data_IF_610830362687
#
_entry.id   IF_610830362687
#
_cell.length_a   1.000
_cell.length_b   1.000
_cell.length_c   1.000
_cell.angle_alpha   90.00
_cell.angle_beta   90.00
_cell.angle_gamma   90.00
#
_symmetry.space_group_name_H-M   'P 1'
#
loop_
_entity.id
_entity.type
_entity.pdbx_description
1 polymer ?
#
# COMPACT_ATOMS: atom_id res chain seq x y z
N UNK A 1 -19.81 6.36 -8.97
CA UNK A 1 -19.80 5.36 -7.33
C UNK A 1 -18.70 6.03 -6.53
N UNK A 2 -19.64 6.65 -5.32
CA UNK A 2 -18.34 7.19 -3.98
C UNK A 2 -17.83 6.39 -3.81
N UNK A 3 -16.98 6.18 -3.63
CA UNK A 3 -15.78 5.38 -2.66
C UNK A 3 -15.36 5.92 -1.12
N UNK A 4 -16.51 5.07 -0.29
CA UNK A 4 -16.09 5.47 0.86
C UNK A 4 -14.82 5.28 1.47
N UNK A 5 -13.81 4.34 1.10
CA UNK A 5 -12.58 4.33 1.29
C UNK A 5 -11.92 4.29 0.05
N UNK A 6 -11.09 4.73 -0.27
CA UNK A 6 -10.47 4.85 -1.18
C UNK A 6 -9.04 4.03 -1.25
N UNK A 7 -8.42 3.97 -0.07
CA UNK A 7 -7.59 3.24 -0.13
C UNK A 7 -7.66 1.76 -0.10
N UNK A 8 -8.94 1.58 0.66
CA UNK A 8 -9.34 -0.15 0.59
C UNK A 8 -10.18 -0.68 -0.78
N UNK A 9 -10.18 0.49 -1.83
CA UNK A 9 -10.40 0.18 -3.41
C UNK A 9 -9.11 -0.20 -4.12
N UNK A 10 -8.13 0.61 -4.39
CA UNK A 10 -6.83 1.13 -4.38
C UNK A 10 -6.03 -0.07 -4.14
N UNK A 11 -5.94 -1.03 -2.80
CA UNK A 11 -5.63 -2.27 -2.24
C UNK A 11 -6.35 -3.78 -2.89
N UNK A 12 -7.62 -3.30 -3.34
CA UNK A 12 -8.35 -4.51 -3.87
C UNK A 12 -8.12 -4.38 -5.33
N UNK A 13 -8.11 -3.36 -5.96
CA UNK A 13 -7.85 -3.50 -7.67
C UNK A 13 -6.47 -3.98 -7.37
N UNK A 14 -5.12 -3.64 -6.39
CA UNK A 14 -3.90 -4.31 -6.83
C UNK A 14 -4.10 -5.79 -6.85
N UNK A 15 -5.05 -6.31 -5.66
CA UNK A 15 -5.46 -7.41 -5.01
C UNK A 15 -5.81 -8.39 -6.47
N UNK A 16 -6.81 -8.09 -7.17
CA UNK A 16 -7.23 -8.81 -7.67
C UNK A 16 -6.82 -8.90 -9.13
N UNK A 17 -6.02 -7.82 -9.46
CA UNK A 17 -5.68 -7.78 -10.79
C UNK A 17 -4.15 -8.73 -10.56
N UNK A 18 -3.96 -8.63 -9.38
CA UNK A 18 -2.94 -9.78 -9.37
C UNK A 18 -3.35 -11.52 -9.44
N UNK A 19 -4.48 -11.33 -8.62
CA UNK A 19 -5.44 -12.90 -8.44
C UNK A 19 -5.51 -13.59 -10.42
N UNK A 20 -6.27 -12.05 -11.07
CA UNK A 20 -6.41 -12.83 -12.61
C UNK A 20 -5.05 -12.61 -13.25
N UNK A 21 -3.89 -12.47 -12.62
CA UNK A 21 -2.64 -12.42 -13.43
C UNK A 21 -2.56 -11.22 -14.55
N UNK A 22 -2.63 -10.45 -14.07
CA UNK A 22 -2.68 -9.10 -14.80
C UNK A 22 -1.13 -8.76 -14.84
N UNK A 23 -0.40 -7.95 -15.55
CA UNK A 23 0.78 -7.38 -15.61
C UNK A 23 0.86 -6.25 -15.39
N UNK A 24 -0.17 -5.02 -15.67
CA UNK A 24 -0.33 -3.69 -14.89
C UNK A 24 -1.97 -3.44 -14.42
N UNK A 25 -1.95 -2.74 -13.34
CA UNK A 25 -3.35 -2.28 -12.91
C UNK A 25 -3.38 -0.54 -13.04
N UNK A 26 -4.52 -0.16 -13.72
CA UNK A 26 -4.50 1.43 -13.61
C UNK A 26 -5.37 1.79 -12.16
N UNK A 27 -5.22 2.90 -11.77
CA UNK A 27 -5.79 3.19 -10.18
C UNK A 27 -6.22 4.67 -10.68
N UNK A 28 -7.44 4.79 -9.81
CA UNK A 28 -7.48 6.62 -9.84
C UNK A 28 -6.60 7.34 -9.18
N UNK A 29 -5.95 8.76 -9.45
CA UNK A 29 -4.46 8.85 -7.77
C UNK A 29 -5.40 9.55 -7.12
N UNK A 30 -4.02 9.76 -5.93
CA UNK A 30 -4.78 10.55 -4.77
C UNK A 30 -3.07 11.21 -4.59
N UNK A 31 -2.76 11.44 -3.68
CA UNK A 31 -1.44 11.90 -2.81
C UNK A 31 -1.54 10.73 -2.09
N UNK A 32 -2.18 10.58 -1.09
CA UNK A 32 -2.24 9.11 -0.48
C UNK A 32 -1.75 7.90 -1.50
N UNK A 33 -2.17 7.80 -2.54
CA UNK A 33 -2.09 6.33 -3.14
C UNK A 33 -1.16 6.71 -3.86
N UNK A 34 -0.41 7.68 -4.08
CA UNK A 34 1.06 8.17 -4.80
C UNK A 34 2.10 7.66 -3.98
N UNK A 35 1.79 7.79 -2.68
CA UNK A 35 2.91 8.21 -1.31
C UNK A 35 3.00 6.79 -1.00
N UNK A 36 1.57 6.01 -1.44
CA UNK A 36 1.56 4.47 -0.53
C UNK A 36 2.08 3.64 -2.08
N UNK A 37 2.10 3.94 -3.36
CA UNK A 37 2.40 3.05 -4.34
C UNK A 37 4.44 3.59 -4.32
N UNK A 38 4.90 4.51 -4.42
CA UNK A 38 6.13 4.97 -3.72
C UNK A 38 6.76 3.76 -2.90
N UNK A 39 6.27 3.92 -1.61
CA UNK A 39 6.96 2.68 -0.41
C UNK A 39 6.45 1.60 -1.17
N UNK A 40 5.55 0.76 -1.59
CA UNK A 40 5.28 -0.36 -2.14
C UNK A 40 6.62 -0.52 -3.13
N UNK A 41 7.53 0.27 -4.21
CA UNK A 41 7.88 0.02 -4.81
C UNK A 41 9.20 0.45 -4.59
N UNK A 42 9.56 1.23 -2.96
CA UNK A 42 10.91 0.77 -2.58
C UNK A 42 11.41 -0.13 -2.06
N UNK A 43 10.55 -0.96 -0.98
CA UNK A 43 10.04 -2.38 -0.34
C UNK A 43 10.34 -3.44 -1.44
N UNK A 44 10.28 -2.96 -2.94
CA UNK A 44 10.13 -4.23 -3.68
C UNK A 44 9.17 -5.33 -4.22
N UNK A 45 7.90 -4.37 -3.47
CA UNK A 45 6.86 -5.78 -4.07
C UNK A 45 5.91 -5.27 -5.58
N UNK A 46 6.35 -4.12 -5.81
CA UNK A 46 6.17 -3.78 -7.36
C UNK A 46 7.15 -3.54 -8.34
N UNK A 47 7.08 -3.62 -9.61
CA UNK A 47 8.07 -3.77 -10.40
C UNK A 47 8.27 -2.13 -11.12
N UNK A 48 7.06 -1.00 -11.78
CA UNK A 48 7.59 0.33 -11.58
C UNK A 48 6.03 0.59 -11.28
N UNK A 49 6.06 2.28 -11.46
CA UNK A 49 4.92 2.67 -11.41
C UNK A 49 5.18 4.05 -12.27
N UNK A 50 3.87 4.43 -13.01
CA UNK A 50 3.94 5.65 -13.71
C UNK A 50 2.62 6.57 -13.19
N UNK A 51 2.64 7.80 -13.04
CA UNK A 51 1.75 8.36 -12.42
C UNK A 51 1.52 9.43 -14.12
N UNK A 52 -0.03 9.12 -14.41
CA UNK A 52 -0.32 9.68 -15.93
C UNK A 52 -0.86 10.67 -14.90
N UNK A 53 -1.22 12.48 -15.48
CA UNK A 53 -1.90 13.50 -15.23
C UNK A 53 -3.16 13.00 -16.06
N UNK A 54 -3.46 12.36 -16.82
CA UNK A 54 -5.07 12.69 -17.50
C UNK A 54 -5.69 12.45 -17.07
N UNK A 55 -6.64 13.69 -17.56
CA UNK A 55 -7.65 14.00 -16.76
C UNK A 55 -8.27 15.04 -15.75
N UNK A 56 -9.32 15.24 -15.11
CA UNK A 56 -9.38 15.70 -13.67
C UNK A 56 -8.66 14.97 -12.63
N UNK A 57 -8.75 13.44 -12.78
CA UNK A 57 -8.32 13.24 -11.20
C UNK A 57 -6.79 12.12 -11.30
N UNK A 58 -6.47 12.47 -12.56
CA UNK A 58 -5.27 11.58 -12.60
C UNK A 58 -4.87 9.89 -12.65
N UNK A 59 -4.19 9.20 -13.53
CA UNK A 59 -4.18 7.95 -12.88
C UNK A 59 -2.90 7.39 -12.26
N UNK A 60 -2.70 6.71 -11.82
CA UNK A 60 -1.62 5.33 -11.02
C UNK A 60 -1.37 4.00 -11.80
N UNK A 61 -0.74 3.77 -13.10
CA UNK A 61 -0.08 2.11 -13.83
C UNK A 61 0.59 2.00 -12.71
N UNK A 62 0.84 0.60 -12.50
CA UNK A 62 1.29 -0.08 -11.62
C UNK A 62 1.81 -1.44 -12.74
N UNK A 63 2.84 -1.65 -12.21
CA UNK A 63 4.03 -3.15 -13.08
C UNK A 63 3.61 -3.98 -12.04
N UNK A 64 2.72 -4.95 -12.10
CA UNK A 64 3.36 -6.03 -10.24
C UNK A 64 3.89 -6.32 -11.04
N UNK A 65 4.68 -7.12 -9.55
CA UNK A 65 5.59 -8.04 -9.69
C UNK A 65 5.51 -9.50 -9.74
N UNK A 66 5.51 -10.52 -10.43
CA UNK A 66 5.51 -12.11 -10.19
C UNK A 66 7.36 -12.78 -10.35
N UNK A 67 6.80 -13.82 -9.57
CA UNK A 67 8.48 -14.63 -9.41
C UNK A 67 8.54 -15.42 -10.93
N UNK A 68 9.41 -15.52 -11.07
CA UNK A 68 9.80 -16.37 -13.12
C UNK A 68 9.53 -17.30 -12.94
N UNK A 69 9.65 -18.46 -11.83
CA UNK A 69 9.49 -19.81 -11.64
C UNK A 69 7.90 -20.29 -11.68
N UNK A 70 7.12 -19.52 -11.25
CA UNK A 70 6.12 -20.26 -11.02
C UNK A 70 5.16 -19.07 -11.13
N UNK A 71 5.11 -17.98 -11.50
CA UNK A 71 4.44 -16.54 -11.94
C UNK A 71 3.35 -16.44 -10.44
N UNK A 72 4.21 -16.76 -9.73
CA UNK A 72 3.23 -16.69 -8.40
C UNK A 72 3.43 -14.90 -8.49
N UNK A 73 2.49 -13.91 -7.78
CA UNK A 73 2.60 -12.58 -7.17
C UNK A 73 3.48 -12.68 -6.29
N UNK A 74 4.46 -11.75 -5.92
CA UNK A 74 5.73 -11.35 -5.17
C UNK A 74 4.57 -10.82 -3.33
N UNK A 75 3.18 -10.55 -3.88
CA UNK A 75 2.43 -9.48 -2.47
C UNK A 75 1.51 -11.10 -2.60
N UNK A 76 1.89 -11.59 -0.90
CA UNK A 76 0.50 -12.60 -1.24
C UNK A 76 -0.70 -12.09 -0.05
N UNK A 77 -0.85 -11.05 0.41
CA UNK A 77 -1.73 -10.57 0.95
C UNK A 77 -1.39 -9.10 1.53
N UNK A 78 -2.41 -8.51 0.75
CA UNK A 78 -2.51 -6.77 1.41
C UNK A 78 -4.17 -6.56 2.08
N UNK A 79 -4.41 -5.91 3.58
CA UNK A 79 -5.30 -5.41 4.18
C UNK A 79 -5.25 -4.00 4.64
N UNK A 80 -6.35 -3.60 4.66
CA UNK A 80 -6.78 -2.45 4.93
C UNK A 80 -7.09 -2.44 6.64
N UNK A 81 -6.66 -1.93 7.78
CA UNK A 81 -6.27 -1.99 8.96
C UNK A 81 -7.35 -0.92 9.40
N UNK A 82 -7.01 0.18 9.84
CA UNK A 82 -7.87 1.22 10.14
C UNK A 82 -8.93 1.50 9.43
N UNK A 83 -10.29 1.45 9.54
CA UNK A 83 -11.04 1.80 8.61
C UNK A 83 -11.90 3.10 8.93
N UNK A 84 -13.23 3.73 8.11
CA UNK A 84 -14.17 4.56 8.42
C UNK A 84 -14.64 4.39 9.62
N UNK A 85 -15.06 3.11 9.74
CA UNK A 85 -16.18 3.02 11.04
C UNK A 85 -15.07 2.40 11.89
N UNK A 86 -13.77 2.43 11.88
CA UNK A 86 -12.97 1.66 13.33
C UNK A 86 -12.02 2.58 12.47
N UNK A 87 -11.39 3.56 13.35
CA UNK A 87 -9.74 3.90 13.09
C UNK A 87 -8.83 3.42 14.24
N UNK A 88 -7.52 2.96 13.76
CA UNK A 88 -6.59 2.25 14.38
C UNK A 88 -5.35 3.42 14.67
N UNK A 89 -5.11 3.60 15.97
CA UNK A 89 -3.66 4.33 15.83
C UNK A 89 -2.96 3.66 16.98
N UNK A 90 -1.61 3.46 16.38
CA UNK A 90 -0.42 3.31 17.76
C UNK A 90 0.61 3.89 17.97
N UNK A 91 1.06 4.01 19.21
CA UNK A 91 2.65 4.90 19.63
C UNK A 91 3.98 3.64 18.83
N UNK A 92 4.85 4.15 18.87
CA UNK A 92 5.67 3.93 17.47
C UNK A 92 6.14 2.50 18.08
N UNK A 93 6.35 2.03 19.63
CA UNK A 93 6.45 1.10 20.38
C UNK A 93 5.71 0.02 19.97
N UNK A 94 4.18 0.42 19.63
CA UNK A 94 3.06 -0.24 19.70
C UNK A 94 3.00 -1.29 18.25
N UNK A 95 3.61 -0.42 17.44
CA UNK A 95 3.54 -0.51 16.19
C UNK A 95 3.19 -2.23 15.59
N UNK A 96 2.29 -2.47 15.16
CA UNK A 96 2.55 -3.83 14.76
C UNK A 96 3.43 -4.47 13.94
N UNK A 97 3.79 -5.74 14.55
CA UNK A 97 4.72 -6.65 13.41
C UNK A 97 4.15 -7.20 12.45
N UNK A 98 4.27 -7.30 11.19
CA UNK A 98 3.63 -8.27 10.27
C UNK A 98 4.85 -9.35 10.09
N UNK A 99 4.22 -10.33 9.78
CA UNK A 99 5.07 -11.95 9.68
C UNK A 99 6.27 -11.66 10.32
N UNK A 100 6.22 -11.15 11.80
CA UNK A 100 7.54 -11.24 12.72
C UNK A 100 8.43 -10.36 11.55
N UNK A 101 7.98 -9.67 10.95
CA UNK A 101 9.26 -8.18 10.04
C UNK A 101 9.10 -8.60 8.92
N UNK A 102 8.89 -9.72 8.89
CA UNK A 102 9.05 -10.15 6.91
C UNK A 102 8.51 -9.65 6.38
N UNK A 103 7.14 -8.88 6.75
CA UNK A 103 6.18 -7.89 6.09
C UNK A 103 6.29 -6.52 6.35
N UNK A 104 5.39 -5.55 6.13
CA UNK A 104 5.70 -4.16 6.07
C UNK A 104 4.10 -3.66 6.24
N UNK A 105 3.81 -2.89 8.08
CA UNK A 105 3.16 -2.33 7.79
C UNK A 105 2.86 -0.52 7.47
N UNK A 106 2.01 -0.56 6.64
CA UNK A 106 2.17 1.53 6.26
C UNK A 106 1.45 1.93 7.13
N UNK A 107 2.43 3.29 7.64
CA UNK A 107 1.87 3.93 8.78
C UNK A 107 1.51 5.70 8.59
N UNK A 108 0.65 6.21 8.80
CA UNK A 108 0.69 7.90 8.82
C UNK A 108 0.80 8.46 10.13
N UNK A 109 1.64 9.04 9.68
CA UNK A 109 2.52 9.93 10.67
C UNK A 109 2.33 11.34 10.45
N UNK A 110 2.77 11.76 11.58
CA UNK A 110 3.04 13.57 11.48
C UNK A 110 3.99 14.08 10.02
N UNK A 111 5.36 13.45 10.31
CA UNK A 111 6.19 13.00 9.16
C UNK A 111 5.73 12.58 7.91
N UNK A 112 4.80 12.17 7.51
CA UNK A 112 4.30 12.00 6.80
C UNK A 112 4.14 10.52 6.50
N UNK A 113 3.90 10.10 5.33
CA UNK A 113 3.25 8.71 5.21
C UNK A 113 4.67 7.28 5.45
N UNK A 114 4.95 6.41 5.87
CA UNK A 114 5.78 5.87 5.60
C UNK A 114 5.77 4.39 6.10
N UNK A 115 6.94 2.95 6.76
CA UNK A 115 6.94 1.95 7.35
C UNK A 115 6.86 1.64 8.40
N UNK A 116 6.65 0.83 9.30
CA UNK A 116 6.41 0.68 10.31
C UNK A 116 8.21 0.65 10.72
N UNK A 117 8.57 0.48 10.06
CA UNK A 117 10.30 0.45 10.33
C UNK A 117 11.21 1.77 10.40
N UNK A 118 10.18 2.35 9.51
CA UNK A 118 11.07 3.64 9.67
C UNK A 118 10.53 4.72 10.33
N UNK A 119 8.77 4.14 11.23
CA UNK A 119 8.20 5.05 12.08
C UNK A 119 8.63 4.58 13.38
N UNK A 120 8.95 3.37 13.69
CA UNK A 120 10.03 2.97 14.76
C UNK A 120 11.62 3.73 15.26
N UNK A 121 11.99 4.31 14.08
CA UNK A 121 13.37 4.01 13.90
C UNK A 121 13.33 5.95 14.42
N UNK A 122 12.34 6.92 13.66
CA UNK A 122 11.81 8.43 13.49
C UNK A 122 11.07 8.50 15.61
N UNK A 123 11.01 7.53 16.00
CA UNK A 123 9.59 7.10 17.30
C UNK A 123 8.91 8.35 17.36
N UNK A 124 8.06 7.90 15.88
CA UNK A 124 6.76 8.70 15.44
C UNK A 124 5.73 7.84 15.25
N UNK A 125 4.52 7.58 16.17
CA UNK A 125 3.29 6.60 16.14
C UNK A 125 2.67 7.24 14.94
N UNK A 126 0.88 6.81 15.11
CA UNK A 126 0.23 7.06 13.85
C UNK A 126 -0.50 6.44 13.16
N UNK A 127 -1.56 6.88 12.44
CA UNK A 127 -2.77 5.68 11.99
C UNK A 127 -1.81 4.36 11.00
N UNK A 128 -2.60 3.29 11.71
CA UNK A 128 -1.97 2.29 10.60
C UNK A 128 -2.92 1.83 9.43
N UNK A 129 -2.55 2.07 8.44
CA UNK A 129 -3.11 2.26 7.48
C UNK A 129 -3.63 0.15 7.07
N UNK A 130 -2.62 -0.03 6.58
CA UNK A 130 -3.02 -1.14 5.78
C UNK A 130 -1.49 -2.06 6.24
N UNK A 131 -1.38 -3.40 6.45
CA UNK A 131 -0.42 -3.99 5.48
C UNK A 131 0.16 -5.24 4.47
N UNK A 132 0.71 -5.39 4.18
CA UNK A 132 1.58 -5.99 3.24
C UNK A 132 2.32 -7.17 3.13
N UNK A 133 2.45 -8.12 2.86
CA UNK A 133 3.32 -9.38 2.83
C UNK A 133 3.21 -10.18 1.50
#
# INVERSE_FOLDING_TARGET
MAATDPISDYLTRIRNAMMAGHRIVDIPSSNLKKRITEILYDQGYILKYKFEDEGVQGLIRIALKYQPDNRRPVIRKMARISKPGLRKFAKADELPRIINGLGIAIVSTSKGVMTDKEARRNNVGGEVLCYVY
#
